data_IF_617230200751
#
_entry.id   IF_617230200751
#
_cell.length_a   1.000
_cell.length_b   1.000
_cell.length_c   1.000
_cell.angle_alpha   90.00
_cell.angle_beta   90.00
_cell.angle_gamma   90.00
#
_symmetry.space_group_name_H-M   'P 1'
#
loop_
_entity.id
_entity.type
_entity.pdbx_description
1 polymer ?
#
# COMPACT_ATOMS: atom_id res chain seq x y z
N UNK A 1 24.25 -32.47 23.26
CA UNK A 1 23.43 -31.36 23.39
C UNK A 1 23.60 -30.14 21.92
N UNK A 2 23.08 -30.76 20.74
CA UNK A 2 22.78 -30.19 19.29
C UNK A 2 21.12 -29.65 19.48
N UNK A 3 20.60 -30.15 19.92
CA UNK A 3 19.08 -29.76 19.98
C UNK A 3 18.38 -28.66 20.45
N UNK A 4 19.46 -27.90 21.66
CA UNK A 4 19.09 -26.67 22.37
C UNK A 4 19.74 -25.95 21.37
N UNK A 5 20.76 -25.76 20.80
CA UNK A 5 21.34 -24.67 19.90
C UNK A 5 20.69 -24.43 18.26
N UNK A 6 19.85 -25.85 17.92
CA UNK A 6 19.15 -25.85 16.86
C UNK A 6 17.93 -25.36 17.06
N UNK A 7 17.51 -25.18 17.97
CA UNK A 7 16.19 -25.01 18.69
C UNK A 7 15.81 -22.67 18.75
N UNK A 8 17.27 -22.91 19.54
CA UNK A 8 17.81 -21.14 19.70
C UNK A 8 18.27 -21.07 18.35
N UNK A 9 18.53 -21.49 17.43
CA UNK A 9 18.53 -20.73 15.78
C UNK A 9 17.45 -20.82 15.01
N UNK A 10 16.49 -21.72 15.59
CA UNK A 10 15.02 -21.74 14.80
C UNK A 10 14.14 -20.54 15.50
N UNK A 11 14.60 -20.21 16.81
CA UNK A 11 13.79 -19.37 17.54
C UNK A 11 14.18 -18.15 16.80
N UNK A 12 15.09 -17.43 16.48
CA UNK A 12 16.37 -16.38 15.83
C UNK A 12 15.43 -16.34 14.40
N UNK A 13 15.21 -17.26 13.62
CA UNK A 13 14.61 -17.19 12.24
C UNK A 13 13.56 -16.83 12.63
N UNK A 14 12.31 -17.07 13.50
CA UNK A 14 11.16 -17.11 13.58
C UNK A 14 11.13 -15.34 13.81
N UNK A 15 11.96 -15.19 14.69
CA UNK A 15 11.85 -13.34 15.42
C UNK A 15 12.35 -12.76 14.18
N UNK A 16 13.21 -13.15 12.92
CA UNK A 16 13.33 -12.24 11.37
C UNK A 16 12.27 -12.31 10.93
N UNK A 17 11.58 -13.32 10.25
CA UNK A 17 10.64 -13.73 9.87
C UNK A 17 9.70 -12.85 10.33
N UNK A 18 9.38 -12.80 11.33
CA UNK A 18 8.08 -11.77 12.18
C UNK A 18 8.41 -10.38 11.85
N UNK A 19 9.72 -10.26 12.06
CA UNK A 19 10.50 -8.41 11.98
C UNK A 19 9.30 -8.10 10.26
N UNK A 20 10.36 -9.15 9.58
CA UNK A 20 9.83 -8.82 8.11
C UNK A 20 8.50 -8.93 7.67
N UNK A 21 7.66 -9.70 8.43
CA UNK A 21 6.11 -9.29 8.06
C UNK A 21 5.44 -7.96 8.62
N UNK A 22 5.81 -7.76 9.69
CA UNK A 22 5.42 -6.16 10.02
C UNK A 22 6.08 -5.20 9.03
N UNK A 23 7.33 -5.24 8.95
CA UNK A 23 7.73 -4.15 7.47
C UNK A 23 6.67 -4.31 6.30
N UNK A 24 6.68 -5.68 5.74
CA UNK A 24 5.91 -5.93 4.50
C UNK A 24 4.65 -5.36 4.83
N UNK A 25 3.48 -5.57 5.76
CA UNK A 25 2.17 -5.32 6.15
C UNK A 25 2.28 -3.80 6.29
N UNK A 26 3.08 -2.92 7.38
CA UNK A 26 3.39 -1.62 6.44
C UNK A 26 3.40 -1.24 5.52
N UNK A 27 4.46 -1.50 4.56
CA UNK A 27 4.44 -1.21 3.09
C UNK A 27 2.92 -1.54 2.59
N UNK A 28 2.53 -2.73 2.79
CA UNK A 28 0.57 -3.14 2.41
C UNK A 28 -0.29 -1.64 2.75
N UNK A 29 0.19 -0.79 3.74
CA UNK A 29 -0.91 -0.13 4.47
C UNK A 29 -1.29 0.83 3.61
N UNK A 30 0.69 1.81 3.38
CA UNK A 30 0.11 2.90 1.73
C UNK A 30 -0.29 2.47 0.70
N UNK A 31 0.63 1.46 0.24
CA UNK A 31 0.07 0.74 -0.81
C UNK A 31 -1.36 0.41 -1.34
N UNK A 32 -2.48 -0.11 -0.27
CA UNK A 32 -3.64 -0.50 -0.20
C UNK A 32 -4.31 0.71 -0.34
N UNK A 33 -4.06 1.70 0.58
CA UNK A 33 -4.90 3.24 0.53
C UNK A 33 -4.74 4.09 -0.84
N UNK A 34 -3.50 3.59 -1.33
CA UNK A 34 -3.69 4.38 -2.83
C UNK A 34 -3.99 3.51 -3.81
N UNK A 35 -3.94 1.86 -3.82
CA UNK A 35 -4.67 1.11 -4.61
C UNK A 35 -6.21 1.16 -4.93
N UNK A 36 -6.88 1.35 -3.48
CA UNK A 36 -8.18 2.27 -3.19
C UNK A 36 -8.62 3.33 -4.15
N UNK A 37 -7.49 4.34 -3.63
CA UNK A 37 -8.21 5.92 -4.04
C UNK A 37 -7.66 5.53 -5.38
N UNK A 38 -7.09 4.70 -6.19
CA UNK A 38 -6.65 4.78 -7.61
C UNK A 38 -8.29 4.14 -7.99
N UNK A 39 -8.46 2.94 -7.58
CA UNK A 39 -9.69 2.46 -8.12
C UNK A 39 -10.57 3.20 -7.98
N UNK A 40 -11.40 4.23 -6.77
CA UNK A 40 -11.82 5.07 -6.55
C UNK A 40 -12.10 6.22 -7.87
N UNK A 41 -11.12 6.67 -8.08
CA UNK A 41 -10.82 7.39 -9.17
C UNK A 41 -11.13 7.10 -10.51
N UNK A 42 -10.62 6.28 -10.95
CA UNK A 42 -11.01 5.28 -12.36
C UNK A 42 -13.16 5.31 -12.27
N UNK A 43 -13.58 4.91 -11.30
CA UNK A 43 -14.88 4.88 -10.97
C UNK A 43 -15.59 6.10 -10.97
N UNK A 44 -14.83 7.48 -11.18
CA UNK A 44 -15.23 8.62 -10.91
C UNK A 44 -15.38 9.27 -9.87
N UNK A 45 -14.89 8.80 -8.66
CA UNK A 45 -14.89 10.05 -7.30
C UNK A 45 -13.91 10.61 -7.64
N UNK A 46 -14.47 12.16 -6.76
CA UNK A 46 -14.30 13.22 -6.84
C UNK A 46 -12.99 13.58 -5.90
N UNK A 47 -12.27 14.77 -5.93
CA UNK A 47 -11.31 14.99 -4.70
C UNK A 47 -11.64 14.96 -3.81
N UNK A 48 -12.70 15.64 -2.84
CA UNK A 48 -13.50 15.39 -1.82
C UNK A 48 -13.65 13.93 -1.40
N UNK A 49 -14.21 13.47 -2.32
CA UNK A 49 -14.56 11.90 -1.84
C UNK A 49 -13.17 10.56 -1.30
N UNK A 50 -12.14 10.91 -2.39
CA UNK A 50 -10.92 10.48 -2.31
C UNK A 50 -9.60 11.21 -1.41
N UNK A 51 -10.03 12.26 -0.75
CA UNK A 51 -9.29 13.13 0.53
C UNK A 51 -9.99 12.02 1.48
N UNK A 52 -11.09 12.13 2.18
CA UNK A 52 -12.20 11.15 3.17
C UNK A 52 -12.23 10.26 3.44
N UNK A 53 -11.82 9.64 1.98
CA UNK A 53 -12.80 7.74 1.90
C UNK A 53 -11.20 7.36 2.46
N UNK A 54 -10.34 7.83 1.42
CA UNK A 54 -8.72 6.94 1.40
C UNK A 54 -7.88 7.50 2.89
N UNK A 55 -8.26 8.93 3.73
CA UNK A 55 -7.46 9.85 4.22
C UNK A 55 -6.28 10.58 3.79
N UNK A 56 -6.48 10.64 2.29
CA UNK A 56 -5.21 11.40 1.77
C UNK A 56 -4.94 12.97 1.63
N UNK A 57 -4.36 13.48 2.06
CA UNK A 57 -4.19 14.97 1.62
C UNK A 57 -4.11 15.86 0.27
N UNK A 58 -4.77 17.00 0.17
CA UNK A 58 -5.31 17.05 -1.12
C UNK A 58 -4.12 17.17 -2.26
N UNK A 59 -3.47 17.26 -1.73
CA UNK A 59 -2.14 17.29 -2.86
C UNK A 59 -2.03 16.20 -3.41
N UNK A 60 -2.17 15.04 -3.10
CA UNK A 60 -2.07 13.74 -3.51
C UNK A 60 -3.46 13.20 -4.28
N UNK A 61 -4.39 13.48 -3.64
CA UNK A 61 -5.46 13.32 -4.42
C UNK A 61 -5.44 13.96 -5.29
N UNK A 62 -5.09 15.62 -5.34
CA UNK A 62 -5.06 16.26 -6.60
C UNK A 62 -3.86 15.36 -7.91
N UNK A 63 -2.87 14.80 -7.52
CA UNK A 63 -2.09 14.56 -7.97
C UNK A 63 -2.52 12.82 -8.50
N UNK A 64 -3.60 12.15 -7.67
CA UNK A 64 -4.34 11.04 -8.63
C UNK A 64 -4.66 11.19 -9.43
N UNK A 65 -5.76 12.43 -9.60
CA UNK A 65 -6.38 12.89 -10.56
C UNK A 65 -5.72 13.01 -11.76
N UNK A 66 -4.34 13.78 -11.56
CA UNK A 66 -4.09 13.96 -13.10
C UNK A 66 -3.31 12.97 -13.26
N UNK A 67 -3.10 11.72 -12.85
CA UNK A 67 -2.14 10.51 -13.31
C UNK A 67 -3.75 10.07 -13.76
N UNK A 68 -4.69 9.76 -13.88
CA UNK A 68 -5.76 9.27 -13.98
C UNK A 68 -6.37 9.53 -15.55
N UNK A 69 -6.34 10.85 -15.61
CA UNK A 69 -6.60 12.01 -16.45
C UNK A 69 -6.22 11.69 -17.84
N UNK A 70 -4.18 11.77 -17.50
CA UNK A 70 -3.46 10.80 -18.35
C UNK A 70 -3.54 9.92 -18.76
N UNK A 71 -4.22 8.77 -18.00
CA UNK A 71 -4.25 7.05 -18.27
C UNK A 71 -5.22 7.16 -19.32
N UNK A 72 -6.30 7.72 -19.06
CA UNK A 72 -7.75 7.93 -19.69
C UNK A 72 -7.36 8.70 -21.22
N UNK A 73 -6.42 9.53 -21.28
CA UNK A 73 -6.08 9.82 -22.22
C UNK A 73 -5.33 8.99 -23.23
N UNK A 74 -4.19 8.41 -22.59
CA UNK A 74 -3.47 7.20 -23.44
C UNK A 74 -4.26 5.97 -23.97
N UNK A 75 -5.47 5.78 -23.01
CA UNK A 75 -6.40 4.35 -23.84
C UNK A 75 -7.30 4.86 -24.52
N UNK A 76 -8.00 5.76 -25.39
CA UNK A 76 -8.22 6.77 -26.38
C UNK A 76 -7.82 7.27 -27.41
N UNK A 77 -6.32 6.69 -27.55
CA UNK A 77 -5.60 7.48 -28.64
C UNK A 77 -4.84 5.86 -29.01
#
# INVERSE_FOLDING_TARGET
MGMSQKMMELNRQLEVVSDRQIDLSMQDADGRLYSRASKMAELGADLHELMRECDLPKAEAELLMRLQQTRSQKRHS
#
